data_IF_168719705874
#
_entry.id   IF_168719705874
#
_cell.length_a   1.000
_cell.length_b   1.000
_cell.length_c   1.000
_cell.angle_alpha   90.00
_cell.angle_beta   90.00
_cell.angle_gamma   90.00
#
_symmetry.space_group_name_H-M   'P 1'
#
loop_
_entity.id
_entity.type
_entity.pdbx_description
1 polymer ?
#
# COMPACT_ATOMS: atom_id res chain seq x y z
N UNK A 1 -1.65 7.02 -12.70
CA UNK A 1 -1.08 5.76 -12.99
C UNK A 1 -0.55 5.51 -11.58
N UNK A 2 -0.68 3.91 -11.14
CA UNK A 2 -0.24 3.61 -9.98
C UNK A 2 1.73 3.90 -10.05
N UNK A 3 2.07 3.93 -9.17
CA UNK A 3 3.95 3.97 -8.84
C UNK A 3 4.11 3.14 -7.70
N UNK A 4 3.10 3.29 -6.68
CA UNK A 4 3.89 2.38 -5.40
C UNK A 4 2.86 1.60 -4.75
N UNK A 5 2.79 -0.01 -4.25
CA UNK A 5 2.24 -1.11 -3.88
C UNK A 5 2.84 -0.96 -2.31
N UNK A 6 2.27 -0.69 -1.46
CA UNK A 6 2.85 -1.36 0.14
C UNK A 6 1.79 -2.57 0.75
N UNK A 7 2.59 -3.15 1.40
CA UNK A 7 2.09 -4.13 2.41
C UNK A 7 2.38 -3.86 3.96
N UNK A 8 1.56 -3.30 4.44
CA UNK A 8 2.20 -3.10 5.60
C UNK A 8 1.23 -3.70 6.69
N UNK A 9 2.21 -4.38 7.82
CA UNK A 9 1.43 -4.80 9.12
C UNK A 9 0.70 -3.70 9.84
N UNK A 10 -0.39 -3.86 10.36
CA UNK A 10 -1.17 -3.35 10.95
C UNK A 10 -0.85 -2.52 12.33
N UNK A 11 -0.24 -3.52 12.96
CA UNK A 11 -0.06 -3.11 14.58
C UNK A 11 1.60 -2.62 14.63
N UNK A 12 2.15 -2.97 13.53
CA UNK A 12 3.91 -2.81 14.13
C UNK A 12 4.27 -1.44 12.58
N UNK A 13 3.67 -1.39 11.78
CA UNK A 13 3.50 -0.29 10.36
C UNK A 13 4.68 -0.39 9.84
N UNK A 14 5.40 -1.71 9.79
CA UNK A 14 6.19 -2.83 9.03
C UNK A 14 5.81 -3.02 7.68
N UNK A 15 6.61 -2.36 6.61
CA UNK A 15 6.03 -2.82 5.31
C UNK A 15 6.76 -4.39 4.73
N UNK A 16 5.65 -5.13 5.12
CA UNK A 16 6.04 -6.57 4.40
C UNK A 16 6.66 -6.73 3.08
N UNK A 17 5.47 -5.64 2.46
CA UNK A 17 6.24 -6.25 0.87
C UNK A 17 6.23 -4.68 0.15
N UNK A 18 6.85 -4.31 -0.23
CA UNK A 18 6.99 -3.04 -1.34
C UNK A 18 7.13 -3.29 -2.86
N UNK A 19 6.42 -2.82 -3.73
CA UNK A 19 6.20 -3.13 -5.30
C UNK A 19 6.60 -1.61 -5.89
N UNK A 20 7.35 -1.41 -6.77
CA UNK A 20 7.28 0.18 -7.41
C UNK A 20 8.01 -0.36 -8.98
N UNK A 21 6.66 0.76 -9.67
CA UNK A 21 6.36 0.67 -10.83
C UNK A 21 8.01 1.07 -11.56
N UNK A 22 8.31 1.10 -12.82
CA UNK A 22 9.40 1.59 -13.13
C UNK A 22 9.52 2.88 -13.84
N UNK A 23 8.39 3.81 -13.47
CA UNK A 23 8.24 5.12 -13.70
C UNK A 23 8.12 5.80 -12.64
N UNK A 24 8.17 5.22 -11.50
CA UNK A 24 7.97 5.46 -10.21
C UNK A 24 9.27 7.17 -10.02
N UNK A 25 8.24 8.11 -9.44
CA UNK A 25 9.37 9.35 -9.39
C UNK A 25 9.93 9.36 -7.45
N UNK A 26 9.19 9.07 -7.00
CA UNK A 26 9.67 8.83 -5.32
C UNK A 26 10.58 8.26 -5.32
N UNK A 27 11.99 8.60 -5.08
CA UNK A 27 13.15 7.82 -4.65
C UNK A 27 12.67 6.68 -3.40
N UNK A 28 13.14 5.56 -3.77
CA UNK A 28 13.36 4.66 -2.70
C UNK A 28 14.02 5.19 -1.04
N UNK A 29 14.82 6.01 -1.31
CA UNK A 29 15.36 6.43 0.29
C UNK A 29 14.07 6.98 1.04
N UNK A 30 12.75 7.33 0.56
CA UNK A 30 12.08 7.86 0.91
C UNK A 30 11.10 7.18 1.94
N UNK A 31 11.12 5.79 1.20
CA UNK A 31 9.80 4.45 1.48
C UNK A 31 10.13 4.10 3.18
N UNK A 32 10.81 4.45 4.02
CA UNK A 32 11.08 4.66 5.28
C UNK A 32 10.22 6.04 6.14
N UNK A 33 10.61 7.30 4.92
CA UNK A 33 10.14 8.30 5.68
C UNK A 33 8.86 8.31 5.59
N UNK A 34 7.62 7.78 4.25
CA UNK A 34 6.74 7.50 4.19
C UNK A 34 5.77 6.87 4.89
N UNK A 35 6.74 5.74 5.36
CA UNK A 35 5.87 4.54 6.28
C UNK A 35 6.01 4.44 7.74
N UNK A 36 6.87 5.71 7.82
CA UNK A 36 6.43 5.91 9.09
C UNK A 36 5.65 7.45 9.68
N UNK A 37 5.30 8.10 8.41
CA UNK A 37 4.95 9.30 8.35
C UNK A 37 3.24 8.42 8.20
N UNK A 38 2.75 7.54 7.53
CA UNK A 38 1.57 7.00 7.54
C UNK A 38 1.04 6.08 8.91
N UNK A 39 1.82 5.55 9.38
CA UNK A 39 2.08 4.99 10.96
C UNK A 39 1.54 5.57 11.68
N UNK A 40 2.50 6.97 11.64
CA UNK A 40 2.09 8.47 12.82
C UNK A 40 0.85 8.75 12.55
N UNK A 41 0.07 8.77 11.49
CA UNK A 41 -1.43 9.53 11.19
C UNK A 41 -2.42 8.85 11.81
N UNK A 42 -1.78 7.50 11.40
CA UNK A 42 -2.47 6.46 11.64
C UNK A 42 -2.99 6.41 13.15
N UNK A 43 -1.89 5.58 13.94
CA UNK A 43 -1.85 6.06 15.38
C UNK A 43 -2.58 7.30 15.90
N UNK A 44 -2.43 8.21 15.09
CA UNK A 44 -3.10 9.43 16.11
C UNK A 44 -4.30 9.80 15.29
N UNK A 45 -4.84 8.94 14.41
CA UNK A 45 -6.39 8.77 14.28
C UNK A 45 -7.43 8.10 15.41
N UNK A 46 -6.46 7.12 15.45
CA UNK A 46 -7.05 6.25 16.77
C UNK A 46 -7.30 6.51 17.92
N UNK A 47 -5.98 7.30 18.26
CA UNK A 47 -5.94 8.05 19.74
C UNK A 47 -7.03 8.75 19.44
N UNK A 48 -7.03 9.95 18.46
CA UNK A 48 -7.88 10.88 18.67
C UNK A 48 -9.37 9.93 18.65
N UNK A 49 -9.97 9.10 18.16
CA UNK A 49 -11.35 8.59 18.04
C UNK A 49 -11.75 9.07 16.81
N UNK A 50 -11.20 9.55 15.63
CA UNK A 50 -11.51 10.15 14.19
C UNK A 50 -12.05 9.10 13.01
N UNK A 51 -12.29 8.08 13.11
CA UNK A 51 -12.20 6.72 12.71
C UNK A 51 -10.55 6.20 12.05
N UNK A 52 -10.80 5.25 10.85
CA UNK A 52 -10.17 4.40 9.58
C UNK A 52 -9.26 5.76 9.04
N UNK A 53 -8.05 5.76 8.49
CA UNK A 53 -7.79 6.90 7.62
C UNK A 53 -7.89 6.16 5.95
N UNK A 54 -8.29 6.10 5.62
CA UNK A 54 -8.72 5.04 4.10
C UNK A 54 -7.72 6.50 3.01
N UNK A 55 -7.98 7.54 3.04
CA UNK A 55 -7.18 8.42 1.71
C UNK A 55 -6.06 9.45 2.60
N UNK A 56 -5.36 9.81 1.50
CA UNK A 56 -4.59 10.92 1.91
C UNK A 56 -4.73 11.73 0.57
N UNK A 57 -5.44 12.95 0.14
CA UNK A 57 -4.87 13.62 -1.46
C UNK A 57 -3.63 14.77 -1.19
N UNK A 58 -3.11 14.47 -2.40
CA UNK A 58 -2.41 15.74 -2.39
C UNK A 58 -2.31 16.13 -4.38
N UNK A 59 -2.18 17.37 -4.20
CA UNK A 59 -2.98 18.58 -5.63
C UNK A 59 -1.27 18.60 -5.94
N UNK A 60 -1.53 18.94 -7.45
CA UNK A 60 -0.14 19.93 -7.94
C UNK A 60 0.67 19.18 -9.08
N UNK A 61 1.58 19.66 -9.52
CA UNK A 61 2.00 18.65 -10.98
C UNK A 61 2.99 17.31 -10.72
N UNK A 62 3.02 17.27 -9.02
CA UNK A 62 3.33 15.75 -8.31
C UNK A 62 1.71 15.83 -7.08
N UNK A 63 1.30 15.65 -7.80
CA UNK A 63 -0.09 15.36 -6.81
C UNK A 63 -0.19 14.17 -6.70
N UNK A 64 -0.43 13.08 -5.96
CA UNK A 64 -0.87 12.04 -5.97
C UNK A 64 -2.23 11.45 -4.43
N UNK A 65 -2.77 10.28 -5.08
CA UNK A 65 -3.76 9.85 -4.10
C UNK A 65 -2.84 8.72 -3.17
N UNK A 66 -2.83 8.80 -2.17
CA UNK A 66 -2.54 7.25 -1.09
C UNK A 66 -3.67 6.87 -0.60
N UNK A 67 -4.09 5.84 -1.66
CA UNK A 67 -5.31 4.87 -0.85
C UNK A 67 -4.61 4.02 0.21
N UNK A 68 -5.49 4.08 1.08
CA UNK A 68 -4.89 2.84 2.48
C UNK A 68 -6.45 2.06 2.20
N UNK A 69 -6.11 0.77 2.01
CA UNK A 69 -7.02 -0.48 2.34
C UNK A 69 -7.05 -1.31 3.49
N UNK A 70 -7.54 -0.81 4.61
CA UNK A 70 -7.51 -1.59 5.78
C UNK A 70 -8.16 -3.29 5.59
N UNK A 71 -7.17 -3.82 5.90
CA UNK A 71 -7.57 -5.56 6.11
C UNK A 71 -6.64 -6.41 6.89
N UNK A 72 -7.36 -6.44 8.48
CA UNK A 72 -6.33 -6.91 9.28
C UNK A 72 -5.69 -8.52 8.76
N UNK A 73 -4.82 -9.09 9.59
CA UNK A 73 -3.64 -7.86 9.88
C UNK A 73 -2.77 -6.89 9.07
N UNK A 74 -3.66 -6.59 8.00
CA UNK A 74 -2.41 -5.60 7.18
C UNK A 74 -3.04 -4.33 6.66
N UNK A 75 -2.36 -3.68 5.76
CA UNK A 75 -2.92 -2.35 5.14
C UNK A 75 -2.24 -2.57 3.59
N UNK A 76 -3.23 -2.78 2.44
CA UNK A 76 -2.40 -2.46 1.49
C UNK A 76 -2.61 -0.49 1.26
N UNK A 77 -1.26 -0.14 0.59
CA UNK A 77 -1.37 0.97 0.41
C UNK A 77 -0.88 1.21 -0.84
N UNK A 78 -2.05 2.50 -1.72
CA UNK A 78 -1.46 1.94 -3.21
C UNK A 78 -1.31 3.43 -3.11
N UNK A 79 -0.16 4.08 -3.69
CA UNK A 79 0.07 5.88 -4.43
C UNK A 79 -0.33 5.30 -5.70
N UNK A 80 -0.81 6.53 -6.10
CA UNK A 80 -1.44 6.97 -7.71
C UNK A 80 -1.56 8.07 -7.95
N UNK A 81 -1.40 8.67 -8.75
CA UNK A 81 -1.74 9.74 -9.86
C UNK A 81 -2.71 10.43 -9.02
N UNK A 82 -2.95 11.98 -8.45
CA UNK A 82 -4.25 12.22 -8.35
C UNK A 82 -5.23 12.17 -9.31
N UNK A 83 -5.36 12.01 -10.35
CA UNK A 83 -6.03 12.60 -11.57
C UNK A 83 -6.99 10.60 -11.73
N UNK A 84 -6.25 9.51 -11.44
CA UNK A 84 -6.65 8.72 -10.95
C UNK A 84 -8.16 7.84 -10.69
N UNK A 85 -8.97 7.12 -11.02
CA UNK A 85 -10.00 6.59 -9.94
C UNK A 85 -9.31 6.13 -9.08
N UNK A 86 -10.16 6.95 -8.11
CA UNK A 86 -9.65 6.28 -6.46
C UNK A 86 -10.67 5.01 -6.04
N UNK A 87 -11.91 4.98 -6.43
CA UNK A 87 -12.39 3.66 -6.36
C UNK A 87 -12.32 2.11 -7.21
N UNK A 88 -11.44 2.42 -8.18
CA UNK A 88 -11.33 1.43 -9.09
C UNK A 88 -9.82 0.90 -8.22
N UNK A 89 -9.03 1.96 -7.67
CA UNK A 89 -7.62 1.13 -7.44
C UNK A 89 -7.98 1.14 -5.53
N UNK A 90 -8.85 0.96 -5.02
CA UNK A 90 -9.58 0.65 -4.01
C UNK A 90 -9.98 -0.96 -3.58
N UNK A 91 -10.43 -0.98 -5.19
CA UNK A 91 -11.15 -2.23 -5.51
C UNK A 91 -9.94 -2.95 -5.84
N UNK A 92 -8.71 -2.99 -6.21
CA UNK A 92 -7.86 -3.43 -6.82
C UNK A 92 -6.73 -3.96 -5.40
N UNK A 93 -7.09 -2.62 -4.69
CA UNK A 93 -5.98 -2.87 -3.19
C UNK A 93 -7.06 -3.87 -2.28
N UNK A 94 -7.78 -4.06 -2.25
CA UNK A 94 -8.90 -5.44 -1.51
C UNK A 94 -8.24 -6.65 -2.09
N UNK A 95 -8.55 -6.62 -3.56
CA UNK A 95 -7.77 -7.94 -4.50
C UNK A 95 -6.36 -8.55 -3.94
N UNK A 96 -5.72 -7.07 -3.82
CA UNK A 96 -4.34 -7.30 -3.12
C UNK A 96 -4.13 -8.13 -2.04
N UNK A 97 -5.13 -7.34 -0.91
CA UNK A 97 -5.30 -7.47 0.31
C UNK A 97 -5.68 -9.35 0.40
N UNK A 98 -6.99 -10.00 -0.15
CA UNK A 98 -7.11 -10.56 -0.02
C UNK A 98 -6.22 -12.10 -0.84
N UNK A 99 -5.50 -11.70 -2.26
CA UNK A 99 -4.34 -12.62 -2.04
C UNK A 99 -3.34 -12.95 -1.28
N UNK A 100 -3.04 -11.72 -0.31
CA UNK A 100 -1.80 -11.93 0.36
C UNK A 100 -2.43 -12.47 1.32
N UNK A 101 -3.50 -12.58 1.91
CA UNK A 101 -3.88 -13.81 2.66
C UNK A 101 -3.64 -14.51 2.27
N UNK A 102 -4.85 -15.06 1.57
CA UNK A 102 -4.72 -16.32 0.54
C UNK A 102 -3.69 -17.08 0.90
N UNK A 103 -2.19 -16.30 0.43
CA UNK A 103 -1.52 -16.95 0.41
C UNK A 103 -0.30 -16.89 1.65
N UNK A 104 -0.66 -16.46 2.72
CA UNK A 104 0.42 -16.23 3.90
C UNK A 104 -0.44 -16.55 5.05
N UNK A 105 -1.51 -16.41 5.10
CA UNK A 105 -2.17 -16.33 6.19
C UNK A 105 -2.27 -14.93 7.36
N UNK A 106 -2.93 -15.26 8.01
CA UNK A 106 -3.22 -13.88 9.05
C UNK A 106 -2.09 -14.21 9.70
N UNK A 107 -1.76 -15.33 10.39
CA UNK A 107 -0.57 -15.88 11.72
C UNK A 107 0.73 -15.69 11.23
N UNK A 108 1.69 -14.68 10.57
CA UNK A 108 2.31 -14.32 10.51
C UNK A 108 3.58 -13.43 11.49
N UNK A 109 4.89 -13.73 11.21
CA UNK A 109 5.97 -12.64 12.24
C UNK A 109 6.24 -11.62 11.31
N UNK A 110 5.51 -10.57 11.58
CA UNK A 110 6.01 -9.14 10.39
C UNK A 110 7.44 -8.83 10.95
N UNK A 111 7.94 -9.47 11.67
CA UNK A 111 9.61 -9.13 11.59
C UNK A 111 10.26 -10.16 10.35
N UNK A 112 10.04 -11.07 10.21
CA UNK A 112 10.66 -12.16 9.60
C UNK A 112 10.23 -11.84 7.56
N UNK A 113 10.77 -10.90 7.27
CA UNK A 113 10.28 -10.48 5.67
C UNK A 113 10.59 -11.52 4.67
N UNK A 114 11.53 -12.55 4.90
CA UNK A 114 11.78 -13.18 4.03
C UNK A 114 10.94 -14.02 3.23
N UNK A 115 9.65 -14.50 4.04
CA UNK A 115 8.69 -14.99 3.52
C UNK A 115 7.90 -14.47 2.10
N UNK A 116 7.74 -13.11 2.23
CA UNK A 116 7.00 -12.38 1.88
C UNK A 116 7.39 -12.09 0.01
N UNK A 117 8.95 -11.99 -0.10
CA UNK A 117 9.76 -11.59 -1.36
C UNK A 117 8.94 -12.04 -2.56
N UNK A 118 8.71 -13.01 -2.12
CA UNK A 118 7.76 -13.65 -4.11
C UNK A 118 6.95 -13.01 -4.47
N UNK A 119 5.63 -12.72 -3.20
CA UNK A 119 4.24 -12.00 -3.50
C UNK A 119 4.54 -10.91 -4.21
N UNK A 120 5.77 -10.25 -4.66
CA UNK A 120 6.37 -9.08 -5.43
C UNK A 120 5.99 -9.67 -7.36
N UNK A 121 6.18 -10.71 -7.63
CA UNK A 121 5.87 -11.43 -8.54
C UNK A 121 4.03 -11.29 -9.17
N UNK A 122 3.17 -11.92 -8.23
CA UNK A 122 2.15 -11.69 -7.57
C UNK A 122 1.69 -10.61 -8.35
N UNK A 123 1.78 -9.61 -7.48
CA UNK A 123 1.72 -7.77 -7.52
C UNK A 123 2.14 -7.69 -9.29
N UNK A 124 3.09 -8.16 -9.84
CA UNK A 124 2.96 -7.70 -11.24
C UNK A 124 2.70 -7.93 -12.13
N UNK A 125 1.75 -9.37 -11.81
CA UNK A 125 0.93 -10.01 -12.65
C UNK A 125 -0.45 -9.26 -12.50
N UNK A 126 -0.95 -9.38 -11.38
CA UNK A 126 -2.00 -8.17 -10.86
C UNK A 126 -1.96 -6.55 -11.36
N UNK A 127 -1.02 -6.08 -11.82
CA UNK A 127 -0.64 -5.16 -12.67
C UNK A 127 -1.27 -5.02 -13.60
N UNK A 128 -0.47 -5.49 -14.25
CA UNK A 128 -0.89 -6.13 -15.99
C UNK A 128 -1.76 -6.28 -16.56
N UNK A 129 -3.13 -6.67 -15.73
CA UNK A 129 -4.42 -7.34 -16.22
C UNK A 129 -5.16 -6.22 -16.51
N UNK A 130 -4.64 -4.57 -15.99
CA UNK A 130 -5.54 -3.44 -16.20
C UNK A 130 -4.77 -2.55 -17.04
N UNK A 131 -3.78 -2.46 -17.75
CA UNK A 131 -3.04 -1.59 -18.57
C UNK A 131 -2.89 -0.62 -17.73
N UNK A 132 -2.79 -0.21 -16.40
CA UNK A 132 -2.49 0.68 -15.66
C UNK A 132 -1.30 0.71 -15.05
N UNK A 133 -0.36 0.00 -15.86
CA UNK A 133 0.96 -0.57 -15.43
C UNK A 133 1.25 -0.82 -16.88
N UNK A 134 2.78 -0.21 -16.79
CA UNK A 134 3.72 -0.41 -18.22
C UNK A 134 4.49 -1.43 -18.21
#
# INVERSE_FOLDING_TARGET
MLDIILIQHEGSGINLVEYRQPHTKIGTEHSAIFSGFLSAIQNITTELNIGTLILISTEGSRGHNCIIVPRSPINVILLVDHDDPIELWREQGHLIADKFLESYGKNFNPNDLTHFRDFSSTLKELCSTHEYCE
#
